data_IF_794878545159
#
_entry.id   IF_794878545159
#
_cell.length_a   1.000
_cell.length_b   1.000
_cell.length_c   1.000
_cell.angle_alpha   90.00
_cell.angle_beta   90.00
_cell.angle_gamma   90.00
#
_symmetry.space_group_name_H-M   'P 1'
#
loop_
_entity.id
_entity.type
_entity.pdbx_description
1 polymer ?
#
# COMPACT_ATOMS: atom_id res chain seq x y z
N UNK A 1 -0.85 -3.81 -3.46
CA UNK A 1 -0.58 -5.08 -2.55
C UNK A 1 1.02 -5.12 -2.85
N UNK A 2 1.63 -5.45 -3.63
CA UNK A 2 2.78 -6.20 -3.67
C UNK A 2 4.20 -4.80 -4.04
N UNK A 3 3.46 -3.52 -4.46
CA UNK A 3 3.82 -2.45 -4.96
C UNK A 3 4.39 -1.41 -3.70
N UNK A 4 3.13 -2.15 -2.56
CA UNK A 4 3.03 -1.83 -1.36
C UNK A 4 4.18 -2.03 -0.52
N UNK A 5 4.31 -3.48 -0.51
CA UNK A 5 5.40 -4.47 0.65
C UNK A 5 6.68 -4.13 -0.20
N UNK A 6 6.74 -4.30 -1.49
CA UNK A 6 7.98 -3.33 -2.22
C UNK A 6 8.17 -2.05 -1.37
N UNK A 7 7.52 -1.13 -1.31
CA UNK A 7 7.82 0.38 -0.74
C UNK A 7 8.05 -0.17 0.96
N UNK A 8 7.37 -0.95 1.15
CA UNK A 8 7.72 -1.11 3.00
C UNK A 8 8.78 -1.93 2.86
N UNK A 9 9.69 -2.72 1.96
CA UNK A 9 10.64 -3.66 2.26
C UNK A 9 12.03 -2.44 1.85
N UNK A 10 11.77 -1.38 1.11
CA UNK A 10 12.74 -0.55 0.78
C UNK A 10 12.01 0.31 2.43
N UNK A 11 11.71 1.08 2.87
CA UNK A 11 11.83 1.83 4.07
C UNK A 11 12.69 1.08 5.36
N UNK A 12 12.11 0.17 5.48
CA UNK A 12 12.69 -1.24 6.79
C UNK A 12 12.84 -2.59 6.11
N UNK A 13 14.18 -2.20 5.98
CA UNK A 13 14.75 -4.22 5.18
C UNK A 13 14.42 -5.52 6.29
N UNK A 14 14.10 -4.88 7.57
CA UNK A 14 13.90 -6.07 8.15
C UNK A 14 12.54 -5.86 8.42
N UNK A 15 11.33 -5.37 7.82
CA UNK A 15 9.83 -5.10 7.73
C UNK A 15 8.84 -6.01 8.68
N UNK A 16 8.54 -5.85 9.82
CA UNK A 16 8.17 -6.14 10.58
C UNK A 16 6.39 -6.94 10.55
N UNK A 17 6.19 -7.86 10.86
CA UNK A 17 4.91 -8.77 10.08
C UNK A 17 4.06 -7.47 10.22
N UNK A 18 3.78 -6.74 11.62
CA UNK A 18 2.60 -5.90 11.58
C UNK A 18 3.20 -4.40 10.08
N UNK A 19 3.84 -4.24 10.39
CA UNK A 19 4.31 -2.92 9.51
C UNK A 19 3.70 -3.48 7.74
N UNK A 20 4.68 -5.18 7.71
CA UNK A 20 3.50 -5.36 6.39
C UNK A 20 2.31 -5.64 6.30
N UNK A 21 1.42 -5.96 6.88
CA UNK A 21 0.40 -6.49 7.14
C UNK A 21 -1.10 -4.80 6.92
N UNK A 22 -0.32 -3.62 7.81
CA UNK A 22 -0.52 -2.29 7.74
C UNK A 22 -0.68 -1.83 6.46
N UNK A 23 0.42 -2.12 5.61
CA UNK A 23 0.99 -1.58 4.03
C UNK A 23 -0.30 -2.63 3.24
N UNK A 24 -1.34 -3.08 3.31
CA UNK A 24 -1.95 -4.20 2.67
C UNK A 24 -3.20 -4.02 3.06
N UNK A 25 -3.95 -3.94 4.15
CA UNK A 25 -5.21 -3.99 5.22
C UNK A 25 -6.01 -2.67 4.86
N UNK A 26 -5.61 -2.12 4.32
CA UNK A 26 -6.81 -0.45 3.52
C UNK A 26 -7.23 -1.44 2.10
N UNK A 27 -6.94 -2.29 1.66
CA UNK A 27 -7.21 -3.13 0.47
C UNK A 27 -7.99 -4.32 0.25
N UNK A 28 -8.16 -4.33 1.94
CA UNK A 28 -8.98 -5.40 2.29
C UNK A 28 -10.67 -5.41 2.37
N UNK A 29 -11.28 -4.09 2.08
CA UNK A 29 -12.70 -3.64 1.88
C UNK A 29 -13.39 -4.67 0.65
N UNK A 30 -14.66 -4.81 0.67
CA UNK A 30 -15.57 -5.27 -0.25
C UNK A 30 -15.94 -4.24 -1.20
N UNK A 31 -15.90 -3.63 -1.00
CA UNK A 31 -16.22 -2.30 -2.68
C UNK A 31 -15.45 -1.62 -2.89
N UNK A 32 -15.65 -0.84 -4.01
CA UNK A 32 -15.06 0.13 -4.87
C UNK A 32 -15.12 1.34 -3.90
N UNK A 33 -16.35 1.54 -3.70
CA UNK A 33 -17.40 2.70 -2.79
C UNK A 33 -16.70 2.61 -1.37
N UNK A 34 -16.53 1.31 -0.70
CA UNK A 34 -15.52 1.44 0.71
C UNK A 34 -14.43 1.74 0.25
N UNK A 35 -13.49 1.29 -0.62
CA UNK A 35 -12.14 1.52 -1.06
C UNK A 35 -11.64 3.03 -1.33
N UNK A 36 -12.79 3.38 -2.06
CA UNK A 36 -12.79 5.08 -1.71
C UNK A 36 -12.95 5.88 -0.98
N UNK A 37 -14.18 5.31 0.42
CA UNK A 37 -13.86 6.05 1.47
C UNK A 37 -12.86 5.90 2.22
N UNK A 38 -12.23 4.63 2.41
CA UNK A 38 -11.26 4.37 2.89
C UNK A 38 -9.59 4.65 3.03
N UNK A 39 -9.19 5.42 1.36
CA UNK A 39 -8.80 5.53 0.69
C UNK A 39 -8.46 7.29 0.35
N UNK A 40 -9.65 7.75 1.66
CA UNK A 40 -9.65 9.35 1.53
C UNK A 40 -9.55 9.59 -0.31
N UNK A 41 -10.28 8.88 -1.48
CA UNK A 41 -10.48 9.81 -2.45
C UNK A 41 -11.87 10.38 -2.44
N UNK A 42 -13.00 10.29 -1.64
CA UNK A 42 -14.08 10.74 -0.88
C UNK A 42 -13.96 12.14 -0.75
N UNK A 43 -12.76 12.15 -0.14
CA UNK A 43 -12.05 13.78 0.67
C UNK A 43 -12.35 14.78 0.11
N UNK A 44 -12.75 16.10 0.49
CA UNK A 44 -12.44 17.22 -0.01
C UNK A 44 -11.02 17.74 -0.52
N UNK A 45 -10.00 17.30 0.69
CA UNK A 45 -8.95 17.31 0.61
C UNK A 45 -8.34 16.19 0.60
N UNK A 46 -7.40 15.72 0.04
CA UNK A 46 -7.20 13.96 0.48
C UNK A 46 -5.93 14.40 1.01
N UNK A 47 -5.00 15.16 0.62
CA UNK A 47 -3.85 15.39 1.53
C UNK A 47 -4.31 15.99 2.84
N UNK A 48 -4.88 16.62 3.39
CA UNK A 48 -5.26 17.36 4.50
C UNK A 48 -5.72 15.96 5.46
N UNK A 49 -6.93 15.35 4.43
CA UNK A 49 -6.92 13.89 5.46
C UNK A 49 -5.91 12.82 6.13
N UNK A 50 -5.19 12.72 5.00
CA UNK A 50 -3.97 12.23 5.18
C UNK A 50 -2.80 12.80 6.37
N UNK A 51 -2.58 14.17 6.27
CA UNK A 51 -1.96 15.03 7.41
C UNK A 51 -2.66 14.73 8.53
N UNK A 52 -4.01 14.84 8.89
CA UNK A 52 -4.71 14.23 10.30
C UNK A 52 -4.51 12.94 10.94
N UNK A 53 -4.16 12.41 9.53
CA UNK A 53 -4.34 10.75 9.86
C UNK A 53 -3.06 10.33 10.58
N UNK A 54 -1.91 11.30 9.93
CA UNK A 54 -0.49 11.28 10.20
C UNK A 54 -0.14 11.57 11.86
N UNK A 55 -0.74 12.82 11.86
CA UNK A 55 -0.77 13.64 12.95
C UNK A 55 -1.64 12.79 14.72
N UNK A 56 -2.08 11.75 14.36
CA UNK A 56 -2.97 10.93 14.96
C UNK A 56 -2.47 9.56 15.17
N UNK A 57 -1.38 9.39 13.90
CA UNK A 57 -1.06 7.63 13.93
C UNK A 57 0.35 7.76 14.86
N UNK A 58 0.23 6.75 16.00
CA UNK A 58 1.33 6.59 17.13
C UNK A 58 2.98 5.83 16.25
N UNK A 59 3.68 6.85 17.04
CA UNK A 59 4.64 6.79 16.20
C UNK A 59 5.50 5.36 16.33
N UNK A 60 5.19 4.28 17.63
CA UNK A 60 5.67 3.40 18.06
C UNK A 60 4.27 2.15 17.49
N UNK A 61 3.76 2.54 16.49
CA UNK A 61 2.56 1.75 16.31
C UNK A 61 2.96 1.17 14.55
N UNK A 62 3.65 0.15 14.88
CA UNK A 62 3.62 -0.47 13.46
C UNK A 62 2.57 -1.04 12.15
N UNK A 63 1.94 -1.31 12.76
CA UNK A 63 0.71 -1.22 12.13
C UNK A 63 0.11 0.32 11.40
N UNK A 64 -0.18 0.87 12.07
CA UNK A 64 -0.84 2.08 11.75
C UNK A 64 0.32 3.08 11.05
N UNK A 65 1.43 2.86 11.83
CA UNK A 65 2.61 3.61 10.61
C UNK A 65 2.35 2.91 8.57
N UNK A 66 2.39 1.28 8.85
CA UNK A 66 1.74 0.71 7.97
C UNK A 66 1.01 1.02 6.46
N UNK A 67 -0.24 1.76 7.51
CA UNK A 67 -1.51 1.98 7.13
C UNK A 67 -1.23 3.10 6.59
N UNK A 68 -0.46 3.99 7.30
CA UNK A 68 -0.05 5.62 7.15
C UNK A 68 0.86 5.72 5.35
N UNK A 69 1.84 4.84 5.29
CA UNK A 69 2.51 3.92 4.39
C UNK A 69 1.69 4.29 3.17
N UNK A 70 0.39 2.94 3.20
CA UNK A 70 -0.05 2.81 2.00
C UNK A 70 -1.00 3.88 1.64
N UNK A 71 -1.82 4.47 2.40
CA UNK A 71 -2.63 5.40 1.41
C UNK A 71 -1.67 6.83 1.26
N UNK A 72 -0.54 7.03 1.54
CA UNK A 72 0.19 7.82 1.14
C UNK A 72 0.79 7.14 -0.57
N UNK A 73 1.22 6.21 -0.34
CA UNK A 73 1.79 5.65 -1.82
C UNK A 73 0.46 5.57 -2.68
N UNK A 74 -0.44 4.92 -2.42
CA UNK A 74 -2.46 5.31 -3.04
C UNK A 74 -2.39 6.71 -3.97
N UNK A 75 -1.85 7.41 -2.91
CA UNK A 75 -1.84 8.81 -3.09
C UNK A 75 -1.12 9.36 -4.05
N UNK A 76 -0.16 9.01 -4.02
CA UNK A 76 1.02 9.14 -5.31
C UNK A 76 0.55 8.63 -6.48
N UNK A 77 0.36 7.42 -6.26
CA UNK A 77 -0.05 6.45 -7.76
C UNK A 77 -0.66 7.19 -8.07
N UNK A 78 -2.30 7.73 -7.51
CA UNK A 78 -3.37 7.87 -7.91
C UNK A 78 -3.24 9.39 -8.96
N UNK A 79 -2.01 10.37 -8.34
CA UNK A 79 -1.87 11.77 -8.91
C UNK A 79 -0.70 11.05 -10.10
N UNK A 80 -0.40 9.89 -10.16
CA UNK A 80 0.90 10.09 -11.43
C UNK A 80 0.60 8.65 -12.24
N UNK A 81 0.36 7.39 -11.83
CA UNK A 81 0.57 6.56 -12.58
C UNK A 81 -1.32 6.22 -13.00
N UNK A 82 -2.09 6.18 -11.75
CA UNK A 82 -3.70 6.04 -12.65
C UNK A 82 -3.56 7.50 -13.37
N UNK A 83 -3.51 8.25 -13.07
CA UNK A 83 -3.85 9.65 -13.89
C UNK A 83 -3.42 9.54 -15.33
N UNK A 84 -2.28 9.41 -15.30
CA UNK A 84 -1.33 9.14 -16.87
C UNK A 84 -2.29 8.10 -17.67
N UNK A 85 -2.41 6.38 -16.82
CA UNK A 85 -3.14 5.62 -17.36
C UNK A 85 -4.61 5.51 -17.96
N UNK A 86 -5.50 6.39 -17.17
CA UNK A 86 -6.76 7.09 -17.36
C UNK A 86 -6.80 7.96 -18.83
N UNK A 87 -5.40 8.81 -19.01
CA UNK A 87 -5.50 10.00 -19.90
C UNK A 87 -5.24 9.26 -21.31
N UNK A 88 -4.70 7.83 -21.18
CA UNK A 88 -3.38 7.52 -22.31
C UNK A 88 -4.11 6.57 -22.86
N UNK A 89 -5.69 5.97 -22.27
CA UNK A 89 -6.24 4.53 -22.89
C UNK A 89 -7.31 4.95 -22.32
N UNK A 90 -8.13 5.15 -24.08
CA UNK A 90 -9.36 5.23 -24.57
C UNK A 90 -10.11 4.19 -24.73
N UNK A 91 -9.74 3.07 -24.77
CA UNK A 91 -10.26 1.37 -24.71
C UNK A 91 -11.68 1.26 -24.00
N UNK A 92 -12.65 0.25 -24.83
CA UNK A 92 -13.98 0.28 -23.36
C UNK A 92 -12.85 -1.14 -22.63
N UNK A 93 -13.43 -0.80 -21.63
CA UNK A 93 -13.00 -1.76 -20.39
C UNK A 93 -11.51 -1.51 -19.86
N UNK A 94 -11.11 -0.13 -20.31
CA UNK A 94 -9.46 0.24 -20.14
C UNK A 94 -9.14 -0.29 -18.20
N UNK A 95 -10.37 0.24 -17.67
CA UNK A 95 -9.83 0.03 -16.24
C UNK A 95 -9.51 -1.47 -16.13
N UNK A 96 -10.03 -2.57 -16.36
CA UNK A 96 -9.53 -4.08 -16.37
C UNK A 96 -8.59 -4.13 -16.71
N UNK A 97 -7.65 -3.62 -18.08
CA UNK A 97 -6.36 -3.32 -17.84
C UNK A 97 -5.51 -2.89 -17.21
N UNK A 98 -6.04 -1.70 -16.89
CA UNK A 98 -5.08 -0.98 -15.61
C UNK A 98 -5.36 -2.10 -14.39
N UNK A 99 -6.10 -3.08 -13.99
CA UNK A 99 -5.71 -3.56 -12.70
C UNK A 99 -5.00 -4.76 -13.51
N UNK A 100 -5.07 -5.30 -14.18
CA UNK A 100 -4.28 -6.49 -14.68
C UNK A 100 -2.91 -5.75 -14.99
N UNK A 101 -2.70 -5.18 -15.42
CA UNK A 101 -1.43 -4.19 -15.50
C UNK A 101 -0.79 -4.14 -13.78
N UNK A 102 -1.53 -3.86 -12.79
CA UNK A 102 -1.29 -4.00 -11.43
C UNK A 102 -0.63 -5.65 -11.33
N UNK A 103 -1.59 -6.10 -11.46
CA UNK A 103 -2.03 -7.19 -10.92
C UNK A 103 -0.31 -8.14 -11.80
N UNK A 104 0.24 -7.92 -12.65
CA UNK A 104 0.81 -8.18 -13.88
C UNK A 104 2.28 -7.54 -12.64
N UNK A 105 2.51 -6.83 -12.61
CA UNK A 105 3.68 -5.71 -11.74
C UNK A 105 3.57 -6.73 -10.35
N UNK A 106 2.69 -6.61 -9.36
CA UNK A 106 2.90 -7.34 -8.45
C UNK A 106 3.07 -8.77 -8.63
N UNK A 107 2.78 -9.58 -9.12
CA UNK A 107 3.19 -11.31 -9.48
C UNK A 107 4.78 -11.06 -9.62
N UNK A 108 5.16 -10.16 -10.86
CA UNK A 108 6.39 -9.95 -11.24
C UNK A 108 7.64 -9.72 -9.80
N UNK A 109 6.73 -8.51 -9.32
CA UNK A 109 8.00 -8.50 -7.55
C UNK A 109 7.53 -9.90 -6.61
N UNK A 110 6.72 -10.44 -6.74
CA UNK A 110 6.57 -11.41 -6.11
C UNK A 110 7.78 -13.02 -6.22
N UNK A 111 7.60 -13.21 -7.46
CA UNK A 111 8.42 -13.89 -8.37
C UNK A 111 10.00 -13.63 -8.20
N UNK A 112 10.68 -12.09 -7.99
CA UNK A 112 11.99 -11.84 -8.20
C UNK A 112 12.46 -11.05 -7.56
N UNK A 113 12.07 -11.04 -6.13
CA UNK A 113 12.08 -10.79 -5.06
C UNK A 113 12.80 -12.05 -4.13
N UNK A 114 13.54 -11.71 -3.25
CA UNK A 114 14.07 -12.86 -2.77
C UNK A 114 13.14 -12.87 -1.47
N UNK A 115 13.31 -12.00 -0.40
CA UNK A 115 12.27 -11.61 0.51
C UNK A 115 10.96 -11.86 0.41
N UNK A 116 10.29 -11.78 -1.04
CA UNK A 116 8.81 -11.67 -0.80
C UNK A 116 7.97 -12.89 0.17
N UNK A 117 8.65 -14.03 -0.41
CA UNK A 117 7.92 -15.26 0.24
C UNK A 117 8.21 -14.93 1.61
N UNK A 118 9.21 -14.70 2.24
CA UNK A 118 9.59 -14.69 3.95
C UNK A 118 8.66 -13.94 4.75
N UNK A 119 8.42 -12.34 4.06
CA UNK A 119 7.23 -11.14 4.49
C UNK A 119 5.87 -11.61 3.98
N UNK A 120 5.86 -12.42 3.36
CA UNK A 120 4.40 -12.95 3.27
C UNK A 120 3.58 -14.49 4.25
N UNK A 121 4.73 -15.10 4.49
CA UNK A 121 4.76 -15.99 5.29
C UNK A 121 4.85 -15.53 6.80
N UNK A 122 5.77 -14.34 7.23
CA UNK A 122 5.11 -13.46 8.75
C UNK A 122 4.45 -12.91 8.55
N UNK A 123 3.75 -12.48 7.72
CA UNK A 123 2.49 -11.72 7.70
C UNK A 123 1.21 -13.00 7.95
N UNK A 124 1.13 -14.22 7.13
CA UNK A 124 0.41 -15.06 7.13
C UNK A 124 0.32 -16.01 9.27
N UNK A 125 1.58 -15.96 9.51
CA UNK A 125 1.81 -16.38 11.06
C UNK A 125 1.62 -15.40 11.94
N UNK A 126 1.51 -13.91 11.74
CA UNK A 126 0.97 -12.83 12.49
C UNK A 126 -0.38 -13.24 13.28
N UNK A 127 -0.83 -13.70 14.34
CA UNK A 127 -1.62 -13.39 15.10
C UNK A 127 -2.90 -12.22 14.75
N UNK A 128 -4.38 -12.56 14.29
CA UNK A 128 -5.23 -11.91 14.16
C UNK A 128 -5.41 -10.28 15.08
N UNK A 129 -5.17 -11.18 16.66
CA UNK A 129 -5.43 -10.36 17.52
C UNK A 129 -4.70 -8.98 18.16
N UNK A 130 -3.37 -9.13 17.04
CA UNK A 130 -2.17 -7.58 17.35
C UNK A 130 -2.39 -7.08 16.19
N UNK A 131 -3.62 -7.36 15.44
CA UNK A 131 -4.09 -6.32 13.99
C UNK A 131 -4.34 -5.09 15.01
N UNK A 132 -3.88 -3.68 14.00
CA UNK A 132 -4.25 -2.65 14.09
C UNK A 132 -5.71 -2.08 13.82
N UNK A 133 -6.41 -0.59 14.07
CA UNK A 133 -7.88 -0.59 13.42
C UNK A 133 -7.63 -0.38 12.30
N UNK A 134 -8.18 -0.86 11.20
CA UNK A 134 -8.38 -0.25 9.78
C UNK A 134 -9.85 0.07 9.67
N UNK A 135 -9.97 1.60 9.30
CA UNK A 135 -11.06 2.18 9.14
C UNK A 135 -12.15 1.43 8.01
N UNK A 136 -13.28 0.97 8.34
CA UNK A 136 -14.01 -0.18 7.19
C UNK A 136 -14.01 -1.49 7.28
N UNK A 137 -12.83 -2.25 7.32
CA UNK A 137 -12.50 -3.49 7.38
C UNK A 137 -12.41 -4.28 9.54
N UNK A 138 -12.68 -5.17 8.87
CA UNK A 138 -12.13 -6.22 10.50
C UNK A 138 -10.99 -7.07 10.44
N UNK A 139 -10.40 -7.82 11.41
CA UNK A 139 -9.00 -8.34 11.46
C UNK A 139 -9.66 -9.63 10.40
N UNK A 140 -10.57 -10.21 10.72
CA UNK A 140 -11.04 -11.26 9.35
C UNK A 140 -11.01 -10.91 7.79
N UNK A 141 -11.57 -9.74 7.53
CA UNK A 141 -11.39 -9.68 6.10
C UNK A 141 -10.48 -8.99 6.05
N UNK A 142 -8.99 -9.10 6.50
CA UNK A 142 -7.72 -8.85 6.62
C UNK A 142 -6.82 -9.69 6.44
N UNK A 143 -7.50 -11.07 7.48
CA UNK A 143 -6.68 -12.63 7.26
C UNK A 143 -7.43 -13.22 5.87
N UNK A 144 -8.01 -13.13 5.41
CA UNK A 144 -9.04 -14.00 4.16
C UNK A 144 -8.25 -12.96 3.02
N UNK A 145 -7.96 -11.53 2.99
CA UNK A 145 -7.47 -11.03 1.85
C UNK A 145 -6.05 -11.40 1.84
N UNK A 146 -5.28 -11.64 3.02
CA UNK A 146 -3.61 -12.19 3.12
C UNK A 146 -3.57 -13.54 2.41
N UNK A 147 -4.54 -14.48 2.75
CA UNK A 147 -4.20 -15.88 2.50
C UNK A 147 -4.68 -16.07 0.99
N UNK A 148 -5.68 -15.19 0.45
CA UNK A 148 -6.39 -15.26 -1.06
C UNK A 148 -4.82 -14.40 -1.62
N UNK A 149 -4.75 -13.39 -1.41
CA UNK A 149 -3.76 -13.13 -2.22
C UNK A 149 -1.86 -13.34 -1.78
N UNK A 150 -1.87 -14.45 -1.30
CA UNK A 150 -0.84 -15.19 -0.85
C UNK A 150 -0.64 -16.26 -2.21
N UNK A 151 -2.12 -17.16 -2.02
CA UNK A 151 -2.18 -17.63 -3.01
C UNK A 151 -2.26 -17.76 -4.42
N UNK A 152 -2.94 -16.53 -4.88
CA UNK A 152 -2.94 -15.51 -6.12
C UNK A 152 -1.31 -15.31 -6.43
N UNK A 153 -0.42 -14.86 -5.68
CA UNK A 153 0.53 -14.79 -5.94
C UNK A 153 1.28 -15.88 -6.29
N UNK A 154 1.53 -17.17 -5.24
CA UNK A 154 2.06 -18.34 -5.56
C UNK A 154 1.67 -19.07 -7.02
N UNK A 155 0.56 -19.28 -7.67
CA UNK A 155 -0.07 -19.71 -8.93
C UNK A 155 0.27 -18.64 -9.96
N UNK A 156 0.68 -17.58 -9.39
CA UNK A 156 0.26 -16.53 -11.01
C UNK A 156 1.64 -15.86 -11.31
N UNK A 157 2.76 -16.85 -12.03
CA UNK A 157 3.87 -16.01 -12.39
C UNK A 157 4.01 -16.22 -14.05
N UNK A 158 3.00 -14.78 -14.07
CA UNK A 158 2.59 -14.39 -15.27
C UNK A 158 3.36 -13.41 -15.90
N UNK A 159 4.30 -13.20 -16.16
CA UNK A 159 5.72 -12.24 -16.17
C UNK A 159 5.13 -10.09 -16.19
N UNK A 160 6.17 -9.71 -16.39
CA UNK A 160 6.04 -8.39 -15.57
C UNK A 160 4.80 -7.60 -16.61
N UNK A 161 4.71 -6.82 -15.85
CA UNK A 161 3.54 -5.68 -16.60
C UNK A 161 4.17 -5.00 -17.92
N UNK A 162 3.44 -4.35 -18.85
CA UNK A 162 3.62 -3.28 -19.90
C UNK A 162 3.95 -2.19 -19.42
N UNK A 163 3.01 -1.98 -19.06
CA UNK A 163 2.51 -0.54 -18.07
C UNK A 163 3.36 0.04 -17.12
N UNK A 164 3.71 -0.66 -16.62
CA UNK A 164 4.40 -0.38 -15.04
C UNK A 164 5.06 -1.85 -14.75
N UNK A 165 6.38 -1.17 -16.18
CA UNK A 165 7.91 -2.21 -15.68
C UNK A 165 8.54 -2.27 -14.70
N UNK A 166 9.07 -3.04 -14.16
CA UNK A 166 9.87 -3.20 -13.19
C UNK A 166 10.73 -2.10 -12.56
N UNK A 167 11.03 -1.35 -13.40
CA UNK A 167 12.32 -0.07 -13.60
C UNK A 167 10.97 1.30 -13.56
N UNK A 168 9.68 0.99 -13.52
CA UNK A 168 8.97 2.11 -13.37
C UNK A 168 8.54 2.21 -12.01
N UNK A 169 8.36 0.76 -11.59
CA UNK A 169 7.89 0.31 -10.01
C UNK A 169 9.04 0.73 -9.22
N UNK A 170 10.29 0.33 -9.52
CA UNK A 170 11.42 0.63 -8.90
C UNK A 170 11.53 2.18 -8.59
N UNK A 171 11.69 2.74 -9.50
CA UNK A 171 11.69 4.21 -9.61
C UNK A 171 10.55 4.72 -8.51
N UNK A 172 9.55 4.58 -9.04
CA UNK A 172 8.30 5.01 -8.55
C UNK A 172 8.13 4.41 -6.62
N UNK A 173 8.44 3.72 -6.40
CA UNK A 173 8.86 3.10 -4.76
C UNK A 173 9.72 3.82 -3.94
N UNK A 174 11.23 4.09 -4.83
CA UNK A 174 12.14 4.58 -4.52
C UNK A 174 11.89 6.11 -4.01
N UNK A 175 11.46 6.73 -4.98
CA UNK A 175 11.04 8.28 -4.70
C UNK A 175 10.00 8.44 -3.90
N UNK A 176 9.02 7.86 -3.62
CA UNK A 176 7.90 7.70 -2.77
C UNK A 176 8.41 7.40 -1.50
N UNK A 177 8.99 6.62 -1.30
CA UNK A 177 9.36 5.85 0.17
C UNK A 177 10.40 7.57 0.64
N UNK A 178 10.63 7.47 -0.21
CA UNK A 178 12.15 9.30 0.11
C UNK A 178 10.90 10.67 0.21
N UNK A 179 10.03 10.55 0.05
CA UNK A 179 9.08 11.62 0.04
C UNK A 179 8.35 11.31 1.16
N UNK A 180 7.79 9.92 1.27
CA UNK A 180 7.15 9.24 2.74
C UNK A 180 7.94 9.71 3.47
N UNK A 181 9.03 9.61 3.96
CA UNK A 181 9.99 9.93 5.23
C UNK A 181 10.42 11.71 5.65
N UNK A 182 10.74 11.90 4.56
CA UNK A 182 10.56 13.52 5.17
C UNK A 182 9.34 14.21 5.16
N UNK A 183 7.93 13.92 4.19
CA UNK A 183 6.81 13.89 4.60
C UNK A 183 6.60 13.89 6.01
N UNK A 184 6.19 12.36 6.62
CA UNK A 184 6.50 11.96 8.45
C UNK A 184 7.22 13.12 9.36
N UNK A 185 8.52 13.12 8.90
CA UNK A 185 9.12 13.22 9.80
C UNK A 185 8.90 15.16 9.74
N UNK A 186 8.57 15.59 9.24
CA UNK A 186 8.08 17.24 9.31
C UNK A 186 6.81 17.14 10.15
N UNK A 187 5.67 16.35 9.61
CA UNK A 187 4.62 15.74 10.58
C UNK A 187 4.76 15.75 12.04
N UNK A 188 6.13 15.28 12.38
CA UNK A 188 6.49 14.82 13.86
C UNK A 188 7.41 16.15 14.39
N UNK A 189 7.92 16.90 13.56
CA UNK A 189 8.81 17.74 14.36
C UNK A 189 7.58 19.39 14.35
N UNK A 190 6.51 19.44 13.61
CA UNK A 190 5.48 20.53 14.05
C UNK A 190 4.68 20.01 14.97
N UNK A 191 4.51 18.87 15.42
CA UNK A 191 3.72 18.91 16.37
C UNK A 191 4.34 18.92 17.95
N UNK A 192 5.82 18.60 17.77
CA UNK A 192 6.41 18.83 19.06
C UNK A 192 6.51 19.95 19.45
N UNK A 193 6.66 21.10 18.12
CA UNK A 193 6.79 22.44 18.20
C UNK A 193 5.35 23.06 19.10
N UNK A 194 4.23 22.88 19.06
CA UNK A 194 3.56 23.48 19.28
C UNK A 194 2.72 22.63 20.63
N UNK A 195 3.68 21.99 21.17
CA UNK A 195 3.61 21.05 22.57
C UNK A 195 4.11 21.93 23.60
N UNK A 196 5.64 23.04 23.63
CA UNK A 196 6.28 23.42 23.97
C UNK A 196 6.05 24.97 24.06
#
# INVERSE_FOLDING_TARGET
MMIHLLAAHKLCADTEPLFCIGTVAPDAVRSREEKDITHFRTAKNRERALVELAEKTKKDSPFEEGVLLHLFLDWRWDNKAYKNYSVTHDEENWFYTYRHEIALAGAYIYHNCDWSREVWQGMLECPESMYGKTPGVCDREVTEFLKRNYRWHEENNIGPSEAYSPEFVEDFTNRTVVEFFNWRKGIILNASENTG
#
